data_IF_342198857965
#
_entry.id   IF_342198857965
#
_cell.length_a   1.000
_cell.length_b   1.000
_cell.length_c   1.000
_cell.angle_alpha   90.00
_cell.angle_beta   90.00
_cell.angle_gamma   90.00
#
_symmetry.space_group_name_H-M   'P 1'
#
loop_
_entity.id
_entity.type
_entity.pdbx_description
1 polymer ?
#
# COMPACT_ATOMS: atom_id res chain seq x y z
N UNK A 1 29.54 13.72 -18.25
CA UNK A 1 29.06 13.39 -18.41
C UNK A 1 28.63 13.13 -17.92
N UNK A 2 28.51 13.42 -17.74
CA UNK A 2 28.66 13.22 -16.97
C UNK A 2 27.39 12.66 -16.59
N UNK A 3 27.79 12.66 -16.32
CA UNK A 3 26.94 11.78 -16.77
C UNK A 3 27.06 11.14 -16.12
N UNK A 4 27.33 10.59 -15.67
CA UNK A 4 27.17 10.12 -15.43
C UNK A 4 26.74 9.63 -14.35
N UNK A 5 27.29 9.01 -14.32
CA UNK A 5 26.89 9.45 -13.23
C UNK A 5 25.65 9.15 -13.54
N UNK A 6 25.17 9.15 -14.85
CA UNK A 6 23.60 9.70 -14.42
C UNK A 6 23.09 7.93 -14.65
N UNK A 7 23.54 7.27 -15.27
CA UNK A 7 23.11 5.84 -16.02
C UNK A 7 22.88 4.89 -14.16
N UNK A 8 23.13 5.13 -13.40
CA UNK A 8 23.57 4.79 -12.12
C UNK A 8 21.77 5.44 -11.44
N UNK A 9 21.89 6.48 -11.61
CA UNK A 9 20.69 6.92 -11.54
C UNK A 9 19.45 6.46 -11.94
N UNK A 10 19.28 6.38 -13.34
CA UNK A 10 18.29 6.02 -13.98
C UNK A 10 18.11 4.78 -13.72
N UNK A 11 18.81 4.41 -13.44
CA UNK A 11 18.65 2.72 -12.83
C UNK A 11 18.46 2.34 -11.64
N UNK A 12 18.36 3.39 -10.87
CA UNK A 12 17.56 3.44 -9.42
C UNK A 12 16.25 3.86 -9.63
N UNK A 13 15.90 4.85 -10.11
CA UNK A 13 14.64 5.21 -10.13
C UNK A 13 13.60 4.46 -11.58
N UNK A 14 14.17 3.75 -12.29
CA UNK A 14 13.59 2.45 -13.15
C UNK A 14 13.23 1.36 -11.75
N UNK A 15 14.15 1.34 -11.25
CA UNK A 15 13.32 0.23 -10.16
C UNK A 15 12.77 0.52 -8.77
N UNK A 16 12.63 2.23 -8.68
CA UNK A 16 11.97 2.70 -7.74
C UNK A 16 10.88 2.33 -7.70
N UNK A 17 10.07 1.45 -6.82
CA UNK A 17 8.38 1.09 -7.06
C UNK A 17 7.44 2.66 -6.01
N UNK A 18 6.75 2.17 -6.08
CA UNK A 18 5.57 3.73 -6.01
C UNK A 18 4.77 2.83 -4.94
N UNK A 19 4.63 3.59 -3.49
CA UNK A 19 3.57 2.58 -2.77
C UNK A 19 2.25 3.91 -2.28
N UNK A 20 0.98 3.62 -2.68
CA UNK A 20 0.09 4.52 -2.15
C UNK A 20 -0.56 4.56 -0.95
N UNK A 21 -0.50 5.33 0.26
CA UNK A 21 -0.85 4.39 1.38
C UNK A 21 -2.08 5.64 1.63
N UNK A 22 -2.91 5.26 2.19
CA UNK A 22 -4.34 5.54 2.99
C UNK A 22 -4.18 5.28 4.55
N UNK A 23 -3.74 6.48 4.84
CA UNK A 23 -3.53 6.27 6.41
C UNK A 23 -3.65 8.05 6.67
N UNK A 24 -4.56 8.51 7.55
CA UNK A 24 -4.66 9.97 7.90
C UNK A 24 -3.79 10.23 8.87
N UNK A 25 -3.89 9.36 9.70
CA UNK A 25 -3.21 9.81 10.82
C UNK A 25 -1.94 10.02 10.71
N UNK A 26 -1.34 11.66 11.00
CA UNK A 26 -0.03 11.73 10.73
C UNK A 26 1.26 11.29 11.23
N UNK A 27 1.03 10.95 12.37
CA UNK A 27 1.77 10.09 13.33
C UNK A 27 2.70 8.54 12.70
N UNK A 28 1.42 8.52 12.59
CA UNK A 28 1.29 7.12 12.18
C UNK A 28 1.50 6.72 10.19
N UNK A 29 1.41 7.66 9.69
CA UNK A 29 1.87 7.71 8.28
C UNK A 29 3.19 8.63 8.39
N UNK A 30 3.54 8.99 9.38
CA UNK A 30 4.94 9.42 8.87
C UNK A 30 5.78 8.07 9.22
N UNK A 31 5.59 7.08 10.46
CA UNK A 31 6.51 6.21 10.94
C UNK A 31 6.45 5.32 9.60
N UNK A 32 4.95 5.46 8.61
CA UNK A 32 5.09 4.43 7.79
C UNK A 32 5.70 4.67 7.04
N UNK A 33 5.63 6.26 6.46
CA UNK A 33 7.12 7.03 5.10
C UNK A 33 8.20 6.72 5.33
N UNK A 34 8.73 6.76 6.55
CA UNK A 34 9.80 6.96 6.68
C UNK A 34 10.50 5.75 6.96
N UNK A 35 9.75 4.36 7.69
CA UNK A 35 10.17 3.25 6.69
C UNK A 35 10.41 2.39 5.38
N UNK A 36 9.45 2.85 4.94
CA UNK A 36 9.44 2.57 3.57
C UNK A 36 10.78 3.41 2.51
N UNK A 37 10.63 4.83 3.04
CA UNK A 37 11.66 5.41 2.33
C UNK A 37 13.00 4.99 2.03
N UNK A 38 13.37 4.39 3.53
CA UNK A 38 14.39 4.19 4.07
C UNK A 38 15.04 2.71 3.28
N UNK A 39 13.85 1.99 2.74
CA UNK A 39 14.43 1.09 1.95
C UNK A 39 14.11 1.56 0.18
N UNK A 40 13.99 2.60 0.16
CA UNK A 40 14.02 3.17 -1.48
C UNK A 40 12.78 2.86 -2.36
N UNK A 41 12.01 3.12 -1.55
CA UNK A 41 10.50 3.06 -2.06
C UNK A 41 9.65 4.68 -2.24
N UNK A 42 9.26 4.92 -3.24
CA UNK A 42 8.54 6.14 -2.93
C UNK A 42 7.04 6.56 -2.73
N UNK A 43 7.30 7.43 -1.92
CA UNK A 43 5.85 7.28 -1.16
C UNK A 43 4.76 8.03 -1.95
N UNK A 44 3.73 8.25 -2.07
CA UNK A 44 2.55 8.35 -2.41
C UNK A 44 1.36 9.06 -1.54
N UNK A 45 0.62 9.85 -0.79
CA UNK A 45 -0.13 10.15 0.81
C UNK A 45 -1.60 10.15 -0.27
N UNK A 46 -2.25 9.36 0.15
CA UNK A 46 -4.04 9.91 -0.15
C UNK A 46 -4.27 9.96 1.34
N UNK A 47 -4.95 11.43 1.44
CA UNK A 47 -5.08 12.51 2.43
C UNK A 47 -6.74 11.85 2.53
N UNK A 48 -7.34 12.53 1.37
CA UNK A 48 -8.72 12.53 1.13
C UNK A 48 -9.27 11.20 0.12
N UNK A 49 -10.72 11.41 0.31
CA UNK A 49 -11.25 10.00 -0.63
C UNK A 49 -11.36 10.00 -1.87
N UNK A 50 -10.99 11.26 -2.47
CA UNK A 50 -10.51 11.21 -3.61
C UNK A 50 -9.72 10.81 -4.22
N UNK A 51 -8.30 11.31 -3.24
CA UNK A 51 -7.06 11.07 -3.65
C UNK A 51 -6.56 9.37 -3.37
N UNK A 52 -7.72 8.78 -3.54
CA UNK A 52 -7.45 7.43 -3.82
C UNK A 52 -7.70 6.95 -5.19
N UNK A 53 -8.31 7.13 -5.67
CA UNK A 53 -8.40 6.91 -7.15
C UNK A 53 -7.98 7.74 -7.95
N UNK A 54 -7.53 9.10 -7.49
CA UNK A 54 -6.68 10.47 -8.40
C UNK A 54 -5.21 9.77 -8.27
N UNK A 55 -4.91 9.86 -7.23
CA UNK A 55 -3.20 9.52 -7.16
C UNK A 55 -2.89 8.20 -7.51
N UNK A 56 -4.28 7.17 -7.39
CA UNK A 56 -3.62 5.49 -8.16
C UNK A 56 -3.86 5.91 -9.64
N UNK A 57 -4.55 6.36 -10.33
CA UNK A 57 -4.56 6.48 -11.79
C UNK A 57 -3.83 7.37 -12.44
N UNK A 58 -3.24 8.51 -11.23
CA UNK A 58 -1.87 8.82 -11.72
C UNK A 58 -0.65 8.18 -11.98
N UNK A 59 -0.54 7.52 -10.64
CA UNK A 59 1.01 6.70 -10.37
C UNK A 59 1.00 5.31 -10.46
N UNK A 60 -0.25 5.01 -10.88
CA UNK A 60 -0.41 3.49 -11.40
C UNK A 60 0.60 2.93 -10.55
N UNK A 61 0.13 2.93 -9.16
CA UNK A 61 1.18 2.11 -7.96
C UNK A 61 2.06 0.68 -7.82
N UNK A 62 2.46 0.56 -7.02
CA UNK A 62 3.16 -0.68 -7.23
C UNK A 62 2.28 -1.63 -6.03
N UNK A 63 2.12 -0.71 -5.28
CA UNK A 63 0.95 -1.30 -3.88
C UNK A 63 0.46 -0.25 -3.51
N UNK A 64 -0.84 -0.60 -2.46
CA UNK A 64 -1.45 0.13 -1.81
C UNK A 64 -1.04 -0.65 -0.72
N UNK A 65 -1.29 0.48 0.28
CA UNK A 65 -1.46 0.38 2.21
C UNK A 65 -2.69 1.48 2.47
N UNK A 66 -3.86 0.18 2.97
CA UNK A 66 -4.80 0.92 3.67
C UNK A 66 -5.02 0.37 4.99
N UNK A 67 -5.45 1.48 5.85
CA UNK A 67 -5.74 1.15 6.98
C UNK A 67 -7.33 1.16 7.52
N UNK A 68 -8.05 0.25 7.43
CA UNK A 68 -9.34 -0.21 7.61
C UNK A 68 -10.14 0.68 8.43
N UNK A 69 -9.32 1.05 9.28
CA UNK A 69 -10.23 1.81 10.67
C UNK A 69 -9.75 2.86 10.66
N UNK A 70 -9.44 3.75 9.67
CA UNK A 70 -9.14 4.91 9.12
C UNK A 70 -10.10 5.95 9.69
N UNK A 71 -9.92 6.88 10.15
CA UNK A 71 -11.09 7.80 10.48
C UNK A 71 -11.93 8.51 9.73
N UNK A 72 -11.01 8.89 9.03
CA UNK A 72 -11.31 10.09 7.75
C UNK A 72 -11.61 9.12 6.15
N UNK A 73 -10.76 8.24 5.76
CA UNK A 73 -11.30 7.47 4.47
C UNK A 73 -11.92 6.34 4.95
N UNK A 74 -12.75 6.13 3.90
CA UNK A 74 -13.86 5.01 4.24
C UNK A 74 -12.97 4.54 3.16
N UNK A 75 -12.29 3.50 4.00
CA UNK A 75 -11.43 1.99 3.06
C UNK A 75 -12.25 0.85 2.55
N UNK A 76 -13.30 0.73 2.77
CA UNK A 76 -14.06 -0.68 2.28
C UNK A 76 -14.34 0.11 0.55
N UNK A 77 -15.12 1.39 0.58
CA UNK A 77 -15.42 2.50 -0.68
C UNK A 77 -14.02 2.52 -1.30
N UNK A 78 -12.99 2.84 -0.32
CA UNK A 78 -11.61 2.23 -1.44
C UNK A 78 -11.10 0.95 -2.07
N UNK A 79 -11.57 -0.14 -1.05
CA UNK A 79 -11.76 -0.96 -1.67
C UNK A 79 -12.09 -1.04 -3.08
N UNK A 80 -13.62 -1.31 -2.95
CA UNK A 80 -14.65 -1.21 -4.30
C UNK A 80 -14.26 -0.31 -5.60
N UNK A 81 -13.36 0.96 -5.33
CA UNK A 81 -13.30 1.74 -6.90
C UNK A 81 -11.84 0.90 -7.10
N UNK A 82 -11.17 0.98 -6.25
CA UNK A 82 -10.24 -0.04 -6.62
C UNK A 82 -10.07 -0.87 -7.69
N UNK A 83 -10.86 -2.00 -7.05
CA UNK A 83 -11.31 -3.57 -7.76
C UNK A 83 -11.86 -3.25 -8.92
N UNK A 84 -12.81 -1.92 -9.18
CA UNK A 84 -13.44 -1.76 -10.24
C UNK A 84 -13.23 -1.24 -11.33
N UNK A 85 -11.25 -0.98 -11.19
CA UNK A 85 -10.74 -0.02 -12.14
C UNK A 85 -9.59 -1.15 -12.84
N UNK A 86 -10.01 -1.58 -14.28
CA UNK A 86 -9.43 -2.61 -14.69
C UNK A 86 -7.67 -2.27 -14.53
N UNK A 87 -7.66 -1.15 -15.00
CA UNK A 87 -5.67 -0.69 -14.67
C UNK A 87 -5.12 -0.94 -13.22
N UNK A 88 -6.13 -0.99 -12.20
CA UNK A 88 -5.98 -1.18 -10.86
C UNK A 88 -6.06 -2.30 -9.79
N UNK A 89 -6.98 -3.01 -10.60
CA UNK A 89 -7.55 -4.41 -9.48
C UNK A 89 -6.78 -4.96 -9.57
N UNK A 90 -5.81 -4.90 -10.25
CA UNK A 90 -4.52 -6.15 -9.78
C UNK A 90 -3.24 -5.70 -9.09
N UNK A 91 -3.39 -4.70 -8.78
CA UNK A 91 -2.22 -4.17 -7.93
C UNK A 91 -2.53 -4.70 -6.54
N UNK A 92 -1.14 -4.84 -5.74
CA UNK A 92 -1.51 -5.54 -4.33
C UNK A 92 -1.59 -4.71 -3.39
N UNK A 93 -2.86 -4.97 -2.51
CA UNK A 93 -3.10 -4.05 -1.42
C UNK A 93 -2.85 -5.03 -0.28
N UNK A 94 -2.01 -4.32 0.59
CA UNK A 94 -1.89 -4.42 1.92
C UNK A 94 -2.60 -3.73 3.00
N UNK A 95 -3.56 -4.34 3.96
CA UNK A 95 -4.49 -3.94 4.66
C UNK A 95 -3.94 -4.24 6.20
N UNK A 96 -4.36 -3.34 7.26
CA UNK A 96 -4.59 -3.43 8.47
C UNK A 96 -5.64 -3.05 9.13
N UNK A 97 -6.15 -3.42 10.40
CA UNK A 97 -6.90 -3.53 11.10
C UNK A 97 -6.86 -4.11 12.54
N UNK A 98 -7.70 -2.90 13.40
CA UNK A 98 -7.72 -3.13 15.37
C UNK A 98 -7.88 -4.79 14.84
N UNK A 99 -6.79 -5.88 15.93
CA UNK A 99 -7.44 -6.79 16.00
C UNK A 99 -8.72 -7.56 16.32
N UNK A 100 -9.18 -6.97 17.32
CA UNK A 100 -10.70 -7.42 17.74
C UNK A 100 -11.72 -7.11 16.28
N UNK A 101 -11.33 -6.78 14.86
CA UNK A 101 -12.24 -6.17 14.07
C UNK A 101 -12.42 -7.79 13.25
N UNK A 102 -12.71 -8.40 13.46
CA UNK A 102 -12.97 -9.74 12.92
C UNK A 102 -13.55 -10.03 11.47
N UNK A 103 -14.46 -9.10 11.85
CA UNK A 103 -15.78 -8.50 10.21
C UNK A 103 -14.81 -7.97 9.57
N UNK A 104 -14.01 -7.07 10.15
CA UNK A 104 -13.32 -6.20 8.84
C UNK A 104 -12.26 -7.30 8.29
N UNK A 105 -11.59 -7.82 9.25
CA UNK A 105 -10.53 -9.02 8.23
C UNK A 105 -11.05 -9.35 7.49
N UNK A 106 -12.18 -10.54 7.58
CA UNK A 106 -13.38 -11.17 6.48
C UNK A 106 -13.70 -10.62 5.60
N UNK A 107 -14.21 -9.22 5.48
CA UNK A 107 -14.84 -8.42 4.87
C UNK A 107 -13.76 -8.28 3.68
N UNK A 108 -12.62 -7.57 4.25
CA UNK A 108 -11.44 -7.08 3.40
C UNK A 108 -10.68 -8.54 2.42
N UNK A 109 -10.99 -9.54 3.09
CA UNK A 109 -10.43 -10.62 2.56
C UNK A 109 -11.20 -10.94 0.93
N UNK A 110 -12.64 -10.60 1.62
CA UNK A 110 -13.69 -11.40 0.09
C UNK A 110 -13.50 -10.66 -0.46
N UNK A 111 -12.96 -8.81 -0.79
CA UNK A 111 -12.70 -8.17 -1.32
C UNK A 111 -11.44 -8.32 -2.25
N UNK A 112 -10.82 -8.86 -1.98
CA UNK A 112 -9.65 -9.45 -2.19
C UNK A 112 -8.13 -8.54 -2.32
N UNK A 113 -8.14 -7.83 -0.70
CA UNK A 113 -7.08 -7.77 -0.28
C UNK A 113 -5.67 -8.36 -0.36
N UNK A 114 -4.38 -8.05 -0.76
CA UNK A 114 -3.49 -9.39 -0.74
C UNK A 114 -2.97 -10.23 0.26
N UNK A 115 -3.26 -8.42 1.31
CA UNK A 115 -2.68 -9.52 2.99
C UNK A 115 -3.55 -8.48 3.99
N UNK A 116 -4.19 -9.03 4.98
CA UNK A 116 -4.54 -7.98 6.21
C UNK A 116 -4.02 -8.71 7.40
N UNK A 117 -3.47 -7.79 8.19
CA UNK A 117 -2.85 -8.17 9.17
C UNK A 117 -3.38 -7.06 10.26
N UNK A 118 -2.84 -7.27 11.62
CA UNK A 118 -3.55 -6.62 12.60
C UNK A 118 -2.48 -5.32 12.73
N UNK A 119 -2.97 -4.47 13.00
CA UNK A 119 -2.17 -2.76 13.45
C UNK A 119 -1.22 -3.30 14.15
N UNK A 120 -0.69 -3.59 15.17
CA UNK A 120 0.62 -4.19 15.99
C UNK A 120 1.67 -5.16 14.59
N UNK A 121 1.11 -6.06 14.45
CA UNK A 121 1.55 -6.97 13.29
C UNK A 121 2.28 -5.95 12.35
N UNK A 122 1.74 -5.29 11.77
CA UNK A 122 1.80 -3.97 10.55
C UNK A 122 2.96 -3.10 11.05
N UNK A 123 3.35 -2.34 12.25
CA UNK A 123 4.10 -1.65 12.62
C UNK A 123 5.37 -2.52 13.03
N UNK A 124 5.00 -3.65 13.61
CA UNK A 124 6.12 -4.75 13.64
C UNK A 124 6.91 -5.27 12.65
N UNK A 125 5.69 -5.18 11.37
CA UNK A 125 6.45 -6.13 10.40
C UNK A 125 6.77 -5.32 8.95
N UNK A 126 6.45 -4.04 8.82
CA UNK A 126 6.03 -3.33 7.76
C UNK A 126 7.01 -3.38 6.62
N UNK A 127 7.93 -3.42 6.64
CA UNK A 127 8.89 -3.46 5.87
C UNK A 127 8.89 -5.13 5.07
N UNK A 128 8.95 -6.12 5.95
CA UNK A 128 8.65 -7.43 5.34
C UNK A 128 7.22 -7.93 4.51
N UNK A 129 6.50 -7.12 5.15
CA UNK A 129 4.99 -7.19 4.67
C UNK A 129 5.04 -6.26 3.18
N UNK A 130 5.31 -5.50 3.41
CA UNK A 130 5.54 -4.74 1.61
C UNK A 130 5.82 -5.48 0.56
N UNK A 131 7.67 -6.10 1.46
CA UNK A 131 7.88 -6.66 0.31
C UNK A 131 7.58 -8.21 0.14
N UNK A 132 6.58 -8.68 0.66
CA UNK A 132 5.42 -10.12 0.59
C UNK A 132 4.64 -9.61 -0.53
N UNK A 133 3.70 -8.24 -0.10
CA UNK A 133 2.72 -8.38 -0.77
C UNK A 133 3.85 -7.74 -2.27
N UNK A 134 4.94 -7.28 -2.37
CA UNK A 134 4.86 -6.94 -4.01
C UNK A 134 5.72 -8.09 -4.65
N UNK A 135 6.20 -9.56 -3.62
CA UNK A 135 6.74 -10.23 -4.61
C UNK A 135 5.58 -11.39 -4.98
N UNK A 136 4.09 -10.85 -4.94
CA UNK A 136 2.91 -11.74 -5.07
C UNK A 136 2.73 -12.89 -3.90
N UNK A 137 2.90 -12.61 -2.33
CA UNK A 137 2.94 -13.97 -2.05
C UNK A 137 1.68 -14.00 -1.32
N UNK A 138 0.83 -13.60 -2.04
CA UNK A 138 -0.58 -14.03 -1.81
C UNK A 138 -0.96 -15.42 -2.35
N UNK A 139 0.30 -15.79 -3.41
CA UNK A 139 0.19 -17.26 -4.12
C UNK A 139 0.61 -18.26 -2.52
N UNK A 140 1.11 -17.69 -1.83
CA UNK A 140 1.57 -18.52 -0.72
C UNK A 140 -0.16 -19.29 -0.13
N UNK A 141 -0.58 -18.35 0.33
CA UNK A 141 -1.53 -18.73 0.41
C UNK A 141 -3.00 -19.99 0.35
N UNK A 142 -2.20 -20.18 -0.99
CA UNK A 142 -2.91 -20.86 -1.53
C UNK A 142 -2.77 -22.46 -1.19
N UNK A 143 -1.68 -22.33 -0.23
CA UNK A 143 -0.90 -23.57 -0.26
C UNK A 143 -1.37 -24.47 0.65
#
# INVERSE_FOLDING_TARGET
>A
MTTNSHQTDKTDQIDQKTILVGVTDIFFYAKVRDALMSKGYRIERARTQQDIAGKASATIPSAFILNMNDGTLNAFQALETLKADARLKTIPILAFANHEEVDTFSRARAMGVTKIVSRNEFSARLKDLVEEVLKGERREARS
#
